data_IF_171989137757
#
_entry.id   IF_171989137757
#
_cell.length_a   1.000
_cell.length_b   1.000
_cell.length_c   1.000
_cell.angle_alpha   90.00
_cell.angle_beta   90.00
_cell.angle_gamma   90.00
#
_symmetry.space_group_name_H-M   'P 1'
#
loop_
_entity.id
_entity.type
_entity.pdbx_description
1 polymer ?
#
# COMPACT_ATOMS: atom_id res chain seq x y z
N UNK A 1 -4.78 5.84 -36.62
CA UNK A 1 -5.61 4.85 -35.30
C UNK A 1 -5.47 5.42 -34.11
N UNK A 2 -6.46 6.22 -33.87
CA UNK A 2 -6.41 7.15 -32.51
C UNK A 2 -6.26 6.19 -30.98
N UNK A 3 -5.58 6.44 -30.12
CA UNK A 3 -6.02 6.30 -28.84
C UNK A 3 -5.53 7.09 -28.12
N UNK A 4 -5.86 8.87 -27.96
CA UNK A 4 -5.47 9.71 -27.57
C UNK A 4 -6.68 9.69 -26.04
N UNK A 5 -6.55 8.42 -25.25
CA UNK A 5 -7.29 8.30 -23.58
C UNK A 5 -6.14 8.07 -23.07
N UNK A 6 -4.77 8.65 -22.42
CA UNK A 6 -4.19 8.75 -21.44
C UNK A 6 -4.54 9.95 -20.80
N UNK A 7 -5.74 10.34 -20.39
CA UNK A 7 -6.26 11.81 -19.65
C UNK A 7 -4.98 11.98 -18.37
N UNK A 8 -4.18 13.02 -18.84
CA UNK A 8 -3.65 13.87 -18.40
C UNK A 8 -3.46 13.17 -16.55
N UNK A 9 -2.90 12.57 -15.73
CA UNK A 9 -2.56 12.53 -14.53
C UNK A 9 -0.54 13.46 -14.70
N UNK A 10 -1.16 14.20 -14.13
CA UNK A 10 0.29 15.18 -13.62
C UNK A 10 1.12 14.42 -12.65
N UNK A 11 2.02 14.22 -12.67
CA UNK A 11 2.66 13.38 -11.82
C UNK A 11 2.89 13.66 -10.54
N UNK A 12 2.98 14.06 -8.84
CA UNK A 12 3.23 14.80 -8.08
C UNK A 12 4.34 15.15 -8.19
N UNK A 13 4.63 16.55 -7.88
CA UNK A 13 5.82 17.24 -8.00
C UNK A 13 6.35 17.38 -6.74
N UNK A 14 5.19 17.36 -5.87
CA UNK A 14 5.63 17.95 -4.33
C UNK A 14 5.68 16.56 -3.24
N UNK A 15 6.83 16.12 -2.67
CA UNK A 15 7.04 15.07 -1.58
C UNK A 15 6.23 15.33 -0.59
N UNK A 16 5.08 14.56 -0.07
CA UNK A 16 4.42 14.20 0.79
C UNK A 16 5.48 13.74 2.34
N UNK A 17 6.54 13.95 1.93
CA UNK A 17 7.63 13.12 3.26
C UNK A 17 7.68 12.02 3.42
N UNK A 18 8.09 11.35 4.69
CA UNK A 18 7.90 9.75 5.01
C UNK A 18 6.63 9.44 5.16
N UNK A 19 6.72 8.00 4.30
CA UNK A 19 4.67 7.56 4.76
C UNK A 19 4.85 6.73 6.18
N UNK A 20 4.65 7.24 7.28
CA UNK A 20 3.95 6.65 8.21
C UNK A 20 3.12 5.37 7.91
N UNK A 21 3.74 4.01 8.62
CA UNK A 21 3.15 3.06 8.97
C UNK A 21 1.66 2.76 9.38
N UNK A 22 0.47 2.24 9.15
CA UNK A 22 -0.58 2.36 9.96
C UNK A 22 -0.22 1.03 10.83
N UNK A 23 -1.64 0.88 11.69
CA UNK A 23 -1.55 -0.39 12.32
C UNK A 23 -2.02 -1.77 10.98
N UNK A 24 -2.68 -1.39 9.93
CA UNK A 24 -3.14 -2.44 9.28
C UNK A 24 -1.51 -2.79 8.25
N UNK A 25 -0.76 -1.98 8.12
CA UNK A 25 0.88 -2.02 7.57
C UNK A 25 1.25 -3.08 8.62
N UNK A 26 1.49 -2.47 9.87
CA UNK A 26 2.14 -3.44 10.46
C UNK A 26 1.59 -4.91 10.71
N UNK A 27 0.38 -5.27 11.20
CA UNK A 27 -0.37 -6.20 10.72
C UNK A 27 -0.24 -7.50 9.40
N UNK A 28 0.38 -6.36 8.39
CA UNK A 28 1.21 -7.27 6.80
C UNK A 28 2.27 -7.68 7.03
N UNK A 29 3.21 -6.72 7.89
CA UNK A 29 4.51 -7.06 8.05
C UNK A 29 4.89 -7.38 9.03
N UNK A 30 3.85 -7.58 9.73
CA UNK A 30 4.23 -8.79 11.14
C UNK A 30 3.87 -10.12 10.67
N UNK A 31 2.97 -10.04 9.62
CA UNK A 31 2.42 -11.50 8.58
C UNK A 31 3.89 -11.92 8.07
N UNK A 32 4.66 -10.93 7.11
CA UNK A 32 5.84 -11.23 6.29
C UNK A 32 6.76 -11.61 7.59
N UNK A 33 7.03 -10.83 8.31
CA UNK A 33 8.37 -11.54 9.48
C UNK A 33 8.15 -13.14 10.29
N UNK A 34 6.71 -13.03 10.43
CA UNK A 34 6.35 -14.21 10.70
C UNK A 34 6.54 -15.69 9.81
N UNK A 35 7.01 -15.76 8.86
CA UNK A 35 7.36 -16.54 7.64
C UNK A 35 8.66 -16.45 7.14
N UNK A 36 9.55 -15.21 8.16
CA UNK A 36 11.09 -15.18 7.58
C UNK A 36 11.52 -16.31 9.26
N UNK A 37 13.05 -16.79 9.21
CA UNK A 37 13.69 -16.92 9.79
C UNK A 37 14.23 -16.27 10.62
N UNK A 38 15.09 -14.74 9.81
CA UNK A 38 14.46 -13.50 10.79
C UNK A 38 14.00 -12.24 9.91
N UNK A 39 13.98 -11.86 10.99
CA UNK A 39 12.77 -9.94 10.60
C UNK A 39 13.51 -9.40 9.48
N UNK A 40 13.03 -9.00 8.80
CA UNK A 40 13.37 -8.08 7.89
C UNK A 40 13.43 -6.61 8.25
N UNK A 41 14.80 -5.79 7.65
CA UNK A 41 14.84 -4.17 8.53
C UNK A 41 14.02 -3.35 7.86
N UNK A 42 13.89 -3.74 6.33
CA UNK A 42 12.66 -3.15 5.57
C UNK A 42 11.68 -3.12 6.04
N UNK A 43 10.63 -4.12 6.80
CA UNK A 43 9.79 -3.86 7.65
C UNK A 43 9.39 -2.78 8.63
N UNK A 44 8.50 -2.11 8.68
CA UNK A 44 7.88 -1.41 9.81
C UNK A 44 7.69 -2.14 10.91
N UNK A 45 7.57 -1.54 12.17
CA UNK A 45 7.88 -2.37 13.61
C UNK A 45 6.91 -1.47 14.25
N UNK A 46 6.89 -0.22 13.89
CA UNK A 46 5.86 0.92 15.02
C UNK A 46 4.91 1.86 13.89
N UNK A 47 4.12 2.44 14.87
CA UNK A 47 2.61 3.07 13.53
C UNK A 47 4.01 4.73 13.00
N UNK A 48 4.65 4.50 13.40
CA UNK A 48 5.13 5.50 13.40
C UNK A 48 6.81 5.29 12.22
N UNK A 49 7.26 4.10 11.89
CA UNK A 49 7.92 3.99 10.97
C UNK A 49 7.69 4.15 9.41
N UNK A 50 8.61 4.56 8.68
CA UNK A 50 8.65 4.86 7.48
C UNK A 50 8.85 3.24 6.88
N UNK A 51 7.05 3.40 5.89
CA UNK A 51 7.17 2.70 4.65
C UNK A 51 8.26 2.63 3.34
N UNK A 52 9.05 1.75 3.76
CA UNK A 52 9.90 1.54 2.75
C UNK A 52 9.54 1.05 1.26
N UNK A 53 9.85 1.19 -0.22
CA UNK A 53 9.59 0.51 -1.29
C UNK A 53 10.79 -0.38 -1.03
N UNK A 54 10.46 -1.50 -1.75
CA UNK A 54 10.91 -2.57 -1.80
C UNK A 54 11.70 -2.31 -3.46
N UNK A 55 13.28 -2.89 -3.11
CA UNK A 55 13.91 -3.21 -4.33
C UNK A 55 13.33 -4.03 -5.39
N UNK A 56 14.00 -4.16 -6.63
CA UNK A 56 13.08 -5.26 -7.58
C UNK A 56 14.19 -6.58 -7.72
N UNK A 57 13.55 -7.57 -7.36
CA UNK A 57 14.06 -8.57 -6.99
C UNK A 57 13.89 -9.08 -5.32
N UNK A 58 13.38 -8.03 -4.61
CA UNK A 58 13.26 -8.38 -2.97
C UNK A 58 12.66 -9.68 -2.86
N UNK A 59 11.81 -10.10 -3.56
CA UNK A 59 11.03 -11.95 -3.68
C UNK A 59 12.36 -12.55 -3.48
N UNK A 60 13.21 -12.41 -4.00
CA UNK A 60 14.29 -13.61 -3.60
C UNK A 60 14.78 -13.34 -2.79
N UNK A 61 15.65 -12.55 -1.88
CA UNK A 61 16.16 -11.82 -0.56
C UNK A 61 14.87 -12.50 0.66
N UNK A 62 13.66 -12.21 0.41
CA UNK A 62 12.83 -12.88 1.06
C UNK A 62 12.62 -13.91 1.27
N UNK A 63 12.92 -15.06 0.19
CA UNK A 63 12.64 -16.59 -0.44
C UNK A 63 13.54 -17.07 0.14
N UNK A 64 15.14 -16.48 0.26
CA UNK A 64 15.95 -16.85 0.82
C UNK A 64 16.45 -16.97 2.42
N UNK A 65 15.71 -16.31 3.12
CA UNK A 65 14.93 -16.16 4.35
C UNK A 65 13.86 -16.68 4.85
N UNK A 66 13.46 -17.65 4.08
CA UNK A 66 12.13 -17.87 4.17
C UNK A 66 12.47 -19.13 5.32
N UNK A 67 11.37 -19.69 6.28
CA UNK A 67 11.32 -20.44 7.07
C UNK A 67 11.03 -21.76 6.19
N UNK A 68 12.57 -22.61 6.95
CA UNK A 68 12.36 -24.29 6.12
C UNK A 68 10.43 -24.93 6.24
N UNK A 69 10.21 -25.52 5.25
CA UNK A 69 8.61 -26.26 5.73
C UNK A 69 7.22 -24.82 4.89
N UNK A 70 7.83 -23.79 4.98
CA UNK A 70 7.21 -22.64 4.50
C UNK A 70 6.99 -22.74 3.26
N UNK A 71 5.35 -23.13 2.36
CA UNK A 71 5.54 -22.41 1.11
C UNK A 71 5.84 -21.25 0.42
N UNK A 72 6.57 -21.14 -0.63
CA UNK A 72 7.07 -19.87 -1.28
C UNK A 72 5.78 -18.56 -1.65
N UNK A 73 4.23 -19.51 -1.64
CA UNK A 73 3.46 -19.08 -2.13
C UNK A 73 2.30 -18.20 -0.87
N UNK A 74 2.62 -18.79 0.36
CA UNK A 74 2.36 -18.08 1.53
C UNK A 74 3.32 -16.60 1.98
N UNK A 75 4.51 -16.65 1.30
CA UNK A 75 5.22 -15.62 1.16
C UNK A 75 4.71 -14.38 0.14
N UNK A 76 4.95 -14.95 -0.85
CA UNK A 76 4.18 -14.10 -1.89
C UNK A 76 3.00 -13.63 -1.80
N UNK A 77 1.88 -13.88 -1.12
CA UNK A 77 0.55 -13.65 -0.97
C UNK A 77 0.87 -12.54 0.44
N UNK A 78 1.55 -12.73 1.01
CA UNK A 78 1.80 -11.65 2.19
C UNK A 78 2.46 -10.46 1.84
N UNK A 79 3.91 -10.55 0.76
CA UNK A 79 4.48 -9.59 0.08
C UNK A 79 3.19 -8.94 -0.78
N UNK A 80 2.66 -9.30 -1.52
CA UNK A 80 1.72 -8.66 -2.28
C UNK A 80 0.67 -8.05 -1.67
N UNK A 81 0.17 -8.55 -0.50
CA UNK A 81 -1.03 -7.66 0.54
C UNK A 81 -0.24 -6.61 0.84
N UNK A 82 0.98 -6.55 1.26
CA UNK A 82 1.82 -5.07 1.83
C UNK A 82 1.79 -4.53 0.36
N UNK A 83 2.49 -4.47 -0.40
CA UNK A 83 2.79 -3.96 -1.53
C UNK A 83 1.35 -3.71 -2.33
N UNK A 84 0.19 -3.90 -2.09
CA UNK A 84 -0.83 -3.45 -2.18
C UNK A 84 -1.25 -2.34 -1.73
N UNK A 85 -1.14 -2.36 -0.19
CA UNK A 85 -1.32 -1.06 0.84
C UNK A 85 -1.56 -0.06 0.36
N UNK A 86 -2.49 0.64 0.93
CA UNK A 86 -2.38 2.12 0.26
C UNK A 86 -1.22 2.59 0.79
N UNK A 87 -0.81 2.49 2.19
CA UNK A 87 0.38 3.48 2.36
C UNK A 87 1.58 2.99 1.64
N UNK A 88 1.97 1.59 1.36
CA UNK A 88 3.68 1.76 0.82
C UNK A 88 3.21 2.21 -0.90
N UNK A 89 1.78 1.84 -1.43
CA UNK A 89 1.90 2.66 -2.83
C UNK A 89 1.86 4.19 -2.84
N UNK A 90 1.52 4.66 -1.57
CA UNK A 90 2.03 6.37 -1.52
C UNK A 90 3.36 6.36 -1.46
N UNK A 91 4.30 5.48 -0.58
CA UNK A 91 5.25 5.84 -0.58
C UNK A 91 6.31 5.52 -2.18
N UNK A 92 5.77 4.54 -3.04
CA UNK A 92 6.38 4.54 -4.14
C UNK A 92 5.94 5.58 -5.29
N UNK A 93 4.30 6.29 -4.82
CA UNK A 93 4.53 7.73 -5.54
C UNK A 93 5.23 8.74 -5.55
N UNK A 94 5.70 9.04 -4.34
CA UNK A 94 6.63 9.60 -4.06
C UNK A 94 7.44 10.53 -5.20
N UNK A 95 8.13 11.68 -5.31
CA UNK A 95 8.64 11.81 -6.58
C UNK A 95 10.18 11.36 -6.32
N UNK A 96 11.01 11.90 -4.67
CA UNK A 96 11.87 11.33 -4.13
C UNK A 96 12.24 9.68 -3.42
N UNK A 97 10.63 8.75 -4.02
CA UNK A 97 10.97 7.62 -3.93
C UNK A 97 12.20 6.55 -4.00
N UNK A 98 12.74 6.22 -3.28
CA UNK A 98 14.13 5.11 -3.04
C UNK A 98 13.29 3.95 -2.86
N UNK A 99 14.29 2.94 -3.68
CA UNK A 99 13.87 1.44 -3.44
C UNK A 99 14.84 0.93 -2.29
N UNK A 100 14.85 0.05 -1.32
CA UNK A 100 15.58 -0.70 -0.65
C UNK A 100 15.43 -1.62 -0.55
N UNK A 101 17.01 -2.12 -0.38
CA UNK A 101 16.92 -3.85 -0.12
C UNK A 101 16.63 -4.35 1.87
N UNK A 102 16.26 -5.90 1.46
CA UNK A 102 16.04 -6.83 2.59
C UNK A 102 17.09 -5.97 4.25
N UNK A 103 17.89 -5.61 4.11
CA UNK A 103 18.69 -4.51 5.48
C UNK A 103 17.85 -2.96 5.38
N UNK A 104 17.19 -2.74 4.76
CA UNK A 104 16.37 -1.03 4.64
C UNK A 104 17.31 -0.06 3.67
N UNK A 105 18.36 -0.52 3.24
CA UNK A 105 19.40 0.25 2.92
C UNK A 105 18.98 0.95 0.93
N UNK A 106 19.09 1.95 1.03
CA UNK A 106 18.94 2.68 -0.48
C UNK A 106 19.22 1.80 -1.61
N UNK A 107 18.67 1.58 -2.23
CA UNK A 107 19.77 1.19 -3.20
C UNK A 107 19.45 1.94 -4.97
N UNK A 108 18.37 1.80 -5.28
CA UNK A 108 18.17 2.97 -6.36
C UNK A 108 16.23 3.34 -6.26
N UNK A 109 16.21 4.72 -7.04
CA UNK A 109 15.39 5.73 -7.58
C UNK A 109 14.10 4.77 -8.19
N UNK A 110 13.04 4.75 -7.40
CA UNK A 110 11.42 4.41 -8.08
C UNK A 110 11.37 5.08 -9.30
N UNK A 111 11.16 4.15 -10.21
CA UNK A 111 11.00 4.94 -12.16
C UNK A 111 10.00 5.96 -12.43
N UNK A 112 9.92 6.59 -12.91
CA UNK A 112 8.88 7.02 -13.57
C UNK A 112 7.54 6.88 -14.13
N UNK A 113 7.47 5.50 -14.18
CA UNK A 113 6.17 4.77 -14.92
C UNK A 113 5.64 4.17 -13.47
N UNK A 114 6.82 3.57 -12.83
CA UNK A 114 5.99 2.85 -11.21
C UNK A 114 5.62 3.44 -10.84
N UNK A 115 5.87 4.81 -10.14
CA UNK A 115 5.84 6.15 -9.93
C UNK A 115 4.09 6.36 -10.15
N UNK A 116 3.94 6.93 -11.44
CA UNK A 116 2.95 6.79 -12.20
C UNK A 116 1.67 5.76 -11.53
N UNK A 117 1.97 4.75 -12.01
CA UNK A 117 1.14 3.59 -11.76
C UNK A 117 0.91 3.10 -10.35
N UNK A 118 1.73 3.61 -9.65
CA UNK A 118 1.14 3.96 -7.61
C UNK A 118 0.41 5.28 -7.39
N UNK A 119 0.37 5.96 -8.25
CA UNK A 119 -0.12 7.34 -8.13
C UNK A 119 -1.43 7.23 -8.61
N UNK A 120 -2.02 6.18 -9.75
CA UNK A 120 -3.48 5.68 -10.54
C UNK A 120 -3.99 4.89 -9.08
N UNK A 121 -3.31 3.69 -9.07
CA UNK A 121 -3.74 2.78 -7.52
C UNK A 121 -4.32 3.61 -6.36
N UNK A 122 -3.26 4.36 -5.71
CA UNK A 122 -3.56 5.48 -4.91
C UNK A 122 -5.22 6.13 -4.86
N UNK A 123 -5.06 7.13 -5.75
CA UNK A 123 -5.99 7.72 -6.42
C UNK A 123 -7.13 6.75 -6.45
N UNK A 124 -6.97 5.54 -7.01
CA UNK A 124 -8.47 4.75 -7.05
C UNK A 124 -8.76 4.34 -6.08
N UNK A 125 -7.88 3.77 -5.29
CA UNK A 125 -8.36 3.37 -3.39
C UNK A 125 -9.11 4.63 -2.73
N UNK A 126 -8.73 5.78 -3.31
CA UNK A 126 -8.66 7.23 -2.32
C UNK A 126 -11.03 7.17 -2.97
N UNK A 127 -10.59 7.01 -4.50
CA UNK A 127 -12.27 6.85 -4.62
C UNK A 127 -13.03 6.02 -4.62
N UNK A 128 -13.01 4.62 -3.77
CA UNK A 128 -13.50 3.70 -3.74
C UNK A 128 -13.98 4.06 -1.92
N UNK A 129 -12.85 4.20 -1.36
CA UNK A 129 -13.29 4.81 -0.29
C UNK A 129 -13.82 5.51 0.30
N UNK A 130 -14.20 6.79 -0.65
CA UNK A 130 -15.22 7.68 -0.67
C UNK A 130 -16.73 7.51 -0.96
N UNK A 131 -16.52 6.25 -2.11
CA UNK A 131 -17.51 5.48 -2.61
C UNK A 131 -18.30 4.90 -1.72
N UNK A 132 -17.65 4.07 -0.69
CA UNK A 132 -18.22 3.27 0.70
C UNK A 132 -18.61 4.23 1.71
N UNK A 133 -17.94 5.28 1.72
CA UNK A 133 -18.02 6.04 3.32
C UNK A 133 -19.89 6.92 3.16
N UNK A 134 -19.91 7.02 1.10
CA UNK A 134 -20.79 7.73 0.36
C UNK A 134 -21.73 7.09 1.12
N UNK A 135 -22.03 5.78 0.74
CA UNK A 135 -22.92 4.37 1.21
C UNK A 135 -23.11 4.11 2.54
N UNK A 136 -22.45 3.99 3.09
CA UNK A 136 -22.34 4.09 4.82
C UNK A 136 -22.81 5.04 5.72
N UNK A 137 -22.90 6.16 5.05
CA UNK A 137 -23.43 7.73 5.34
C UNK A 137 -24.87 7.89 5.52
N UNK A 138 -25.44 6.86 3.93
CA UNK A 138 -26.43 6.97 3.81
C UNK A 138 -27.61 6.48 5.13
N UNK A 139 -27.66 5.81 5.93
CA UNK A 139 -28.75 5.90 6.77
C UNK A 139 -30.25 6.57 6.51
N UNK A 140 -31.16 6.10 5.49
CA UNK A 140 -32.39 6.79 5.94
C UNK A 140 -33.04 7.26 7.11
N UNK A 141 -33.27 8.38 7.57
CA UNK A 141 -33.74 9.05 8.79
C UNK A 141 -35.07 8.66 8.21
N UNK A 142 -35.50 7.44 8.73
CA UNK A 142 -37.14 6.93 8.53
C UNK A 142 -37.69 7.79 10.01
N UNK A 143 -37.80 8.58 9.26
CA UNK A 143 -38.92 9.54 10.40
C UNK A 143 -40.33 8.81 10.65
N UNK A 144 -40.34 8.05 11.72
CA UNK A 144 -41.95 7.67 11.87
C UNK A 144 -42.46 8.09 12.85
N UNK A 145 -42.47 9.92 12.52
CA UNK A 145 -43.87 10.65 12.45
C UNK A 145 -45.05 9.67 12.11
N UNK A 146 -46.02 9.33 13.11
CA UNK A 146 -46.67 9.48 14.38
C UNK A 146 -47.90 10.85 14.04
N UNK A 147 -48.93 9.56 13.89
CA UNK A 147 -50.21 10.12 14.13
C UNK A 147 -51.10 10.70 12.73
N UNK A 148 -52.56 10.11 13.02
CA UNK A 148 -53.78 10.69 12.50
C UNK A 148 -55.00 9.92 12.68
N UNK A 149 -55.53 10.70 13.01
CA UNK A 149 -56.88 10.16 13.88
C UNK A 149 -57.75 10.18 12.87
N UNK A 150 -58.77 9.03 13.15
CA UNK A 150 -59.94 9.65 12.99
C UNK A 150 -60.80 8.37 13.76
#
# INVERSE_FOLDING_TARGET
>A
MNNEQTSKMKPWVTSQGPVPASANDLKKAAAINELLTEPAAILPQQETDPILPFEIGIFEQFSGRLQPKIARIRLRRAVAAYAAAKNYLLACAQPDAMRHDIAGRPTSPVSADDRMAAQLRVTEIRRQRKLQADMAGGTPDIDIGGTQQD
#
